data_IF_094714828819
#
_entry.id   IF_094714828819
#
_cell.length_a   1.000
_cell.length_b   1.000
_cell.length_c   1.000
_cell.angle_alpha   90.00
_cell.angle_beta   90.00
_cell.angle_gamma   90.00
#
_symmetry.space_group_name_H-M   'P 1'
#
loop_
_entity.id
_entity.type
_entity.pdbx_description
1 polymer ?
#
# COMPACT_ATOMS: atom_id res chain seq x y z
N UNK A 1 2.33 1.64 20.17
CA UNK A 1 3.72 2.16 19.59
C UNK A 1 3.74 2.38 18.08
N UNK A 2 4.30 3.96 17.93
CA UNK A 2 4.40 4.22 16.57
C UNK A 2 5.42 4.03 16.34
N UNK A 3 5.94 3.02 15.15
CA UNK A 3 7.61 3.32 14.63
C UNK A 3 7.55 4.63 13.76
N UNK A 4 8.49 5.41 13.74
CA UNK A 4 9.09 6.24 13.07
C UNK A 4 10.21 5.51 11.80
N UNK A 5 10.17 5.80 10.52
CA UNK A 5 11.03 5.15 9.69
C UNK A 5 11.65 6.65 9.34
N UNK A 6 13.28 5.80 8.98
CA UNK A 6 13.92 6.86 8.28
C UNK A 6 14.08 6.88 6.58
N UNK A 7 15.04 7.75 5.58
CA UNK A 7 15.27 7.60 4.37
C UNK A 7 16.02 6.27 3.98
N UNK A 8 16.73 6.17 5.16
CA UNK A 8 18.01 5.59 4.94
C UNK A 8 17.04 3.74 5.34
N UNK A 9 16.40 3.61 6.40
CA UNK A 9 15.45 2.51 5.90
C UNK A 9 14.45 1.72 4.72
N UNK A 10 14.01 2.95 4.70
CA UNK A 10 13.09 2.82 3.36
C UNK A 10 14.33 2.30 2.20
N UNK A 11 15.26 2.96 1.86
CA UNK A 11 16.05 2.82 1.08
C UNK A 11 16.78 1.31 1.42
N UNK A 12 17.11 1.23 2.40
CA UNK A 12 17.21 -0.47 3.03
C UNK A 12 16.68 -2.16 2.56
N UNK A 13 14.81 -0.80 2.42
CA UNK A 13 14.57 -2.30 1.60
C UNK A 13 14.28 -2.36 0.27
N UNK A 14 14.97 -0.69 -0.27
CA UNK A 14 14.59 -1.11 -1.39
C UNK A 14 16.28 -1.65 -2.33
N UNK A 15 17.03 -2.13 -1.51
CA UNK A 15 18.28 -3.05 -2.03
C UNK A 15 17.73 -4.62 -1.37
N UNK A 16 16.60 -5.01 -0.89
CA UNK A 16 15.99 -6.34 -0.63
C UNK A 16 15.49 -6.50 -2.46
N UNK A 17 14.80 -5.62 -2.98
CA UNK A 17 13.88 -6.08 -3.98
C UNK A 17 14.96 -6.55 -5.25
N UNK A 18 14.87 -7.69 -6.30
CA UNK A 18 15.48 -8.33 -6.61
C UNK A 18 15.48 -7.33 -8.75
N UNK A 19 16.69 -7.53 -8.76
CA UNK A 19 16.54 -6.80 -10.04
C UNK A 19 17.40 -5.51 -10.71
N UNK A 20 18.46 -5.18 -9.24
CA UNK A 20 19.36 -4.13 -9.63
C UNK A 20 18.33 -2.61 -9.11
N UNK A 21 18.15 -2.19 -8.22
CA UNK A 21 16.97 -1.12 -7.89
C UNK A 21 18.16 -0.08 -7.58
N UNK A 22 18.13 0.66 -9.34
CA UNK A 22 18.95 1.73 -9.66
C UNK A 22 17.88 2.96 -8.94
N UNK A 23 17.90 3.67 -7.64
CA UNK A 23 17.19 5.05 -7.21
C UNK A 23 16.96 5.98 -8.52
N UNK A 24 16.56 6.64 -8.52
CA UNK A 24 16.30 7.85 -10.00
C UNK A 24 16.29 8.92 -8.97
N UNK A 25 15.17 8.69 -7.48
CA UNK A 25 14.64 10.06 -7.32
C UNK A 25 15.19 9.46 -5.37
N UNK A 26 15.51 10.32 -4.94
CA UNK A 26 15.92 10.04 -3.45
C UNK A 26 15.12 11.41 -2.51
N UNK A 27 14.32 12.26 -3.31
CA UNK A 27 13.42 13.18 -2.91
C UNK A 27 12.40 12.03 -2.52
N UNK A 28 11.81 11.24 -3.02
CA UNK A 28 10.63 10.42 -2.49
C UNK A 28 10.50 10.06 -1.33
N UNK A 29 11.79 8.86 -1.20
CA UNK A 29 11.81 8.44 0.85
C UNK A 29 12.14 9.62 1.15
N UNK A 30 12.63 10.62 1.18
CA UNK A 30 12.41 12.20 1.98
C UNK A 30 11.12 12.45 2.46
N UNK A 31 10.21 12.64 1.21
CA UNK A 31 8.70 12.96 1.66
C UNK A 31 8.20 11.95 2.02
N UNK A 32 8.16 10.82 1.78
CA UNK A 32 7.13 9.57 2.25
C UNK A 32 7.60 9.94 4.29
N UNK A 33 9.07 9.43 4.26
CA UNK A 33 9.48 9.82 6.15
C UNK A 33 8.68 11.25 6.42
N UNK A 34 8.86 12.40 5.94
CA UNK A 34 8.17 13.42 6.10
C UNK A 34 6.55 13.53 6.55
N UNK A 35 5.63 12.83 5.59
CA UNK A 35 4.61 12.58 5.58
C UNK A 35 4.53 11.62 6.88
N UNK A 36 4.69 10.40 7.04
CA UNK A 36 4.46 9.13 7.76
C UNK A 36 4.47 9.88 9.36
N UNK A 37 5.92 11.12 9.49
CA UNK A 37 5.74 11.92 10.50
C UNK A 37 4.88 12.71 10.91
N UNK A 38 4.26 13.57 10.04
CA UNK A 38 3.40 14.99 10.16
C UNK A 38 2.96 15.08 11.33
N UNK A 39 3.52 16.03 11.95
CA UNK A 39 2.44 16.45 13.37
C UNK A 39 2.01 18.05 12.97
N UNK A 40 0.89 17.87 13.19
CA UNK A 40 0.57 19.53 13.46
C UNK A 40 -0.05 20.37 14.56
N UNK A 41 0.24 21.17 15.29
CA UNK A 41 0.00 21.12 16.80
C UNK A 41 -0.14 20.61 17.40
N UNK A 42 1.14 19.85 17.64
CA UNK A 42 1.38 19.03 18.69
C UNK A 42 0.48 17.49 18.31
N UNK A 43 -0.28 17.71 17.21
CA UNK A 43 -0.32 16.02 17.08
C UNK A 43 -0.43 15.28 16.24
N UNK A 44 -0.05 14.22 16.23
CA UNK A 44 0.28 13.20 14.70
C UNK A 44 -0.90 13.06 13.84
N UNK A 45 -0.70 14.01 12.76
CA UNK A 45 -1.40 13.46 11.56
C UNK A 45 -1.79 12.31 11.18
N UNK A 46 -1.51 11.42 11.46
CA UNK A 46 -1.24 9.51 11.22
C UNK A 46 -1.18 8.83 12.89
N UNK A 47 -2.09 9.23 13.38
CA UNK A 47 -2.16 8.32 14.73
C UNK A 47 -1.78 6.86 14.55
N UNK A 48 -2.82 6.23 14.25
CA UNK A 48 -2.59 4.73 13.80
C UNK A 48 -0.91 4.32 13.00
N UNK A 49 -0.91 3.10 13.19
CA UNK A 49 0.26 2.43 12.36
C UNK A 49 -0.43 2.44 10.55
N UNK A 50 -1.70 1.51 10.88
CA UNK A 50 -2.23 1.31 9.55
C UNK A 50 -2.38 3.07 8.51
N UNK A 51 -2.73 4.13 9.25
CA UNK A 51 -2.87 5.33 8.70
C UNK A 51 -1.19 5.71 8.15
N UNK A 52 -0.29 5.34 8.88
CA UNK A 52 0.89 5.76 8.71
C UNK A 52 1.56 4.91 7.06
N UNK A 53 1.23 3.64 7.32
CA UNK A 53 1.53 2.75 6.51
C UNK A 53 1.07 3.02 4.91
N UNK A 54 -0.56 3.51 4.93
CA UNK A 54 -1.47 3.83 3.60
C UNK A 54 -0.36 5.11 3.59
N UNK A 55 0.01 6.02 3.82
CA UNK A 55 0.68 6.78 3.35
C UNK A 55 2.18 6.95 2.87
N UNK A 56 2.76 6.27 3.55
CA UNK A 56 4.30 5.70 2.53
C UNK A 56 3.90 4.52 1.58
N UNK A 57 2.78 3.81 1.34
CA UNK A 57 2.04 3.07 -0.13
C UNK A 57 2.16 4.24 -1.03
N UNK A 58 1.40 4.95 -0.82
CA UNK A 58 0.43 6.67 -1.41
C UNK A 58 1.37 6.81 -1.96
N UNK A 59 2.63 7.54 -1.21
CA UNK A 59 3.68 8.67 -1.61
C UNK A 59 4.53 7.71 -3.11
N UNK A 60 5.10 6.45 -2.08
CA UNK A 60 6.25 5.53 -2.93
C UNK A 60 5.31 4.69 -4.36
N UNK A 61 3.87 5.07 -4.50
CA UNK A 61 3.35 4.21 -5.67
C UNK A 61 3.39 5.38 -6.44
N UNK A 62 2.46 6.75 -5.91
CA UNK A 62 2.57 7.43 -6.77
C UNK A 62 3.93 8.39 -7.76
N UNK A 63 4.68 8.41 -6.55
CA UNK A 63 5.94 9.29 -6.65
C UNK A 63 7.19 8.25 -7.20
N UNK A 64 7.32 7.80 -8.36
CA UNK A 64 8.77 6.69 -8.55
C UNK A 64 10.20 6.72 -8.32
N UNK A 65 10.32 6.44 -7.23
CA UNK A 65 11.87 6.62 -6.34
C UNK A 65 12.74 5.44 -7.09
N UNK A 66 12.40 4.34 -7.71
CA UNK A 66 13.25 3.61 -8.75
C UNK A 66 12.83 3.74 -10.18
N UNK A 67 13.94 3.33 -11.04
CA UNK A 67 13.57 3.19 -12.34
C UNK A 67 12.92 1.52 -12.23
N UNK A 68 12.87 0.62 -11.60
CA UNK A 68 12.09 -0.56 -12.19
C UNK A 68 11.32 -1.29 -10.66
N UNK A 69 10.32 -1.74 -11.08
CA UNK A 69 9.97 -2.60 -9.86
C UNK A 69 9.50 -1.58 -8.71
N UNK A 70 9.54 -0.21 -9.00
CA UNK A 70 8.76 0.76 -7.86
C UNK A 70 7.41 0.58 -7.15
N UNK A 71 6.47 -0.80 -7.42
CA UNK A 71 4.98 -1.18 -7.47
C UNK A 71 5.62 -1.99 -6.20
N UNK A 72 6.08 -2.67 -6.24
CA UNK A 72 6.86 -3.67 -5.75
C UNK A 72 7.56 -3.17 -4.27
N UNK A 73 8.57 -2.26 -4.87
CA UNK A 73 9.18 -1.13 -3.40
C UNK A 73 8.05 -1.00 -2.73
N UNK A 74 7.18 0.12 -3.37
CA UNK A 74 6.42 0.64 -2.28
C UNK A 74 5.42 -0.55 -1.43
N UNK A 75 4.94 -1.60 -2.10
CA UNK A 75 4.56 -2.73 -1.35
C UNK A 75 5.05 -3.55 -0.16
N UNK A 76 6.51 -3.27 -0.49
CA UNK A 76 7.61 -4.34 0.66
C UNK A 76 7.77 -3.18 1.36
N UNK A 77 8.09 -1.77 1.24
CA UNK A 77 7.76 -0.70 2.47
C UNK A 77 7.08 -0.92 3.20
N UNK A 78 5.67 -0.80 2.83
CA UNK A 78 4.45 -0.83 3.42
C UNK A 78 3.87 -2.32 4.36
N UNK A 79 4.26 -3.29 3.90
CA UNK A 79 4.23 -4.61 4.53
C UNK A 79 5.49 -4.26 5.63
N UNK A 80 7.00 -4.50 5.21
CA UNK A 80 7.91 -4.32 6.12
C UNK A 80 7.42 -3.28 7.36
N UNK A 81 7.11 -2.21 7.15
CA UNK A 81 6.26 -1.31 7.90
C UNK A 81 5.48 -1.36 9.42
N UNK A 82 4.44 -2.06 8.22
CA UNK A 82 3.36 -2.96 9.55
C UNK A 82 3.78 -3.80 10.26
N UNK A 83 4.76 -4.63 9.46
CA UNK A 83 5.17 -5.87 10.55
C UNK A 83 6.08 -5.41 11.69
N UNK A 84 6.55 -4.36 11.29
CA UNK A 84 7.79 -3.81 12.21
C UNK A 84 6.78 -3.26 13.16
N UNK A 85 5.67 -3.00 12.82
CA UNK A 85 4.69 -2.39 14.10
C UNK A 85 3.70 -3.50 15.20
N UNK A 86 4.22 -4.74 14.57
CA UNK A 86 3.48 -6.01 15.03
C UNK A 86 2.00 -6.25 14.55
N UNK A 87 1.50 -5.99 13.46
CA UNK A 87 0.85 -5.81 12.41
C UNK A 87 1.14 -6.76 11.26
N UNK A 88 1.61 -7.86 11.03
CA UNK A 88 1.82 -8.76 10.14
C UNK A 88 0.98 -8.39 8.70
N UNK A 89 1.24 -8.51 7.95
CA UNK A 89 0.38 -8.94 6.35
C UNK A 89 0.17 -10.10 6.14
N UNK A 90 -1.35 -10.87 6.15
CA UNK A 90 -1.29 -11.79 5.88
C UNK A 90 -1.98 -11.56 4.04
N UNK A 91 -2.39 -12.75 3.61
CA UNK A 91 -1.64 -13.34 2.38
C UNK A 91 -0.13 -12.40 1.80
N UNK A 92 0.62 -12.79 2.10
CA UNK A 92 1.74 -11.65 1.35
C UNK A 92 2.02 -10.35 0.34
N UNK A 93 2.92 -10.47 -0.40
CA UNK A 93 2.63 -9.02 -1.52
C UNK A 93 1.30 -9.60 -2.61
N UNK A 94 1.15 -9.79 -2.74
CA UNK A 94 -0.03 -10.53 -3.35
C UNK A 94 -1.12 -9.64 -3.23
N UNK A 95 -1.31 -9.35 -2.12
CA UNK A 95 -2.71 -8.48 -1.17
C UNK A 95 -1.79 -7.23 -1.27
N UNK A 96 -0.78 -7.03 -1.19
CA UNK A 96 -0.22 -5.39 -1.56
C UNK A 96 0.17 -4.79 -2.31
N UNK A 97 0.16 -5.33 -3.46
CA UNK A 97 0.90 -5.05 -5.00
C UNK A 97 -0.83 -5.16 -5.61
N UNK A 98 -1.83 -5.19 -5.39
CA UNK A 98 -2.77 -4.69 -6.50
C UNK A 98 -3.43 -3.54 -5.62
N UNK A 99 -3.13 -3.26 -3.86
CA UNK A 99 -3.43 -2.37 -3.51
C UNK A 99 -2.52 -1.09 -4.13
N UNK A 100 -1.03 -0.98 -4.22
CA UNK A 100 0.12 -0.15 -4.68
C UNK A 100 -0.75 0.40 -6.11
N UNK A 101 -0.66 -1.09 -6.78
CA UNK A 101 -1.69 -0.52 -7.85
C UNK A 101 -2.75 0.87 -7.94
N UNK A 102 -3.69 0.04 -7.41
CA UNK A 102 -4.98 1.04 -7.02
C UNK A 102 -4.47 2.79 -6.22
N UNK A 103 -3.57 2.53 -5.32
CA UNK A 103 -2.69 3.72 -4.42
C UNK A 103 -2.22 4.73 -5.76
N UNK A 104 -1.14 4.41 -6.64
CA UNK A 104 -0.79 4.78 -7.45
C UNK A 104 -1.65 5.65 -8.88
N UNK A 105 -2.86 4.66 -9.25
CA UNK A 105 -3.93 5.02 -10.11
C UNK A 105 -4.68 6.03 -9.33
N UNK A 106 -4.90 6.05 -8.27
CA UNK A 106 -5.77 6.91 -7.67
C UNK A 106 -6.90 6.19 -6.92
N UNK A 107 -7.21 5.74 -5.74
CA UNK A 107 -8.23 5.49 -4.79
C UNK A 107 -9.75 5.88 -5.42
N UNK A 108 -10.33 4.93 -5.68
CA UNK A 108 -12.01 6.58 -5.89
C UNK A 108 -12.39 6.87 -4.45
N UNK A 109 -12.77 7.95 -4.36
CA UNK A 109 -13.23 8.51 -3.33
C UNK A 109 -14.18 8.09 -2.69
N UNK A 110 -15.57 7.54 -3.73
CA UNK A 110 -16.88 6.82 -3.59
C UNK A 110 -16.51 5.84 -4.88
N UNK A 111 -16.75 4.66 -4.53
CA UNK A 111 -16.72 3.43 -5.09
C UNK A 111 -16.41 1.91 -4.00
N UNK A 112 -17.05 1.31 -4.09
CA UNK A 112 -16.65 -0.19 -3.37
C UNK A 112 -15.34 -0.61 -3.31
N UNK A 113 -15.08 -0.63 -1.78
CA UNK A 113 -13.66 -1.64 -2.10
C UNK A 113 -13.17 -2.49 -3.06
N UNK A 114 -12.68 -2.17 -3.77
CA UNK A 114 -12.20 -3.95 -4.88
C UNK A 114 -11.69 -4.94 -4.24
N UNK A 115 -12.01 -4.94 -3.20
CA UNK A 115 -11.47 -6.47 -2.03
C UNK A 115 -12.91 -7.14 -2.26
N UNK A 116 -14.10 -6.45 -2.04
CA UNK A 116 -14.93 -6.53 -2.38
C UNK A 116 -16.21 -7.43 -3.42
N UNK A 117 -15.23 -8.20 -3.76
CA UNK A 117 -15.75 -9.20 -5.02
C UNK A 117 -15.70 -10.50 -4.74
N UNK A 118 -16.51 -11.08 -3.26
CA UNK A 118 -16.71 -11.99 -2.77
C UNK A 118 -17.64 -12.50 -4.01
N UNK A 119 -17.81 -13.73 -4.95
CA UNK A 119 -18.88 -14.51 -5.75
C UNK A 119 -19.92 -14.65 -4.53
N UNK A 120 -21.27 -14.03 -4.97
CA UNK A 120 -22.46 -14.04 -3.85
C UNK A 120 -22.84 -16.13 -4.15
N UNK A 121 -23.48 -16.56 -3.33
CA UNK A 121 -24.13 -17.69 -3.47
C UNK A 121 -24.98 -17.45 -4.85
N UNK A 122 -24.44 -18.81 -5.55
CA UNK A 122 -25.37 -19.16 -6.63
C UNK A 122 -27.15 -18.80 -6.31
N UNK A 123 -27.27 -18.18 -7.05
CA UNK A 123 -28.79 -18.32 -6.98
C UNK A 123 -29.62 -19.30 -7.76
N UNK A 124 -30.51 -20.02 -6.87
CA UNK A 124 -31.14 -20.91 -7.45
C UNK A 124 -31.91 -20.97 -8.68
N UNK A 125 -31.74 -21.56 -9.74
CA UNK A 125 -32.99 -21.47 -10.89
C UNK A 125 -33.88 -21.92 -11.06
N UNK A 126 -34.75 -20.65 -11.07
CA UNK A 126 -36.08 -20.96 -10.90
C UNK A 126 -36.88 -21.46 -12.16
N UNK A 127 -36.50 -22.35 -12.38
CA UNK A 127 -37.02 -23.36 -13.71
C UNK A 127 -38.76 -23.31 -13.75
N UNK A 128 -39.14 -21.77 -13.93
CA UNK A 128 -41.27 -21.42 -14.33
C UNK A 128 -40.80 -21.99 -15.47
N UNK A 129 -41.46 -22.73 -16.16
CA UNK A 129 -42.46 -23.16 -17.32
C UNK A 129 -42.79 -22.55 -18.10
N UNK A 130 -42.45 -21.78 -19.69
CA UNK A 130 -43.49 -21.47 -20.09
C UNK A 130 -43.66 -22.57 -20.98
N UNK A 131 -45.32 -22.73 -21.10
CA UNK A 131 -45.98 -23.24 -22.21
C UNK A 131 -45.77 -22.88 -23.54
N UNK A 132 -46.12 -24.00 -24.15
CA UNK A 132 -46.55 -24.31 -25.86
C UNK A 132 -46.21 -25.09 -26.26
#
# INVERSE_FOLDING_TARGET
MTLHIDPAWILAVAQQIPGDPQVVDYGVPVAAEARHRAEVLEHEVYPEPQHKAATLLCELARNPSLKVRNLLFAATVTAAYLAACGLPVGPGLDTVLPLARAARDGLPVRGGSPLSSRPGPAEPSDSFGQEL
#
